data_IF_640427175825
#
_entry.id   IF_640427175825
#
_cell.length_a   1.000
_cell.length_b   1.000
_cell.length_c   1.000
_cell.angle_alpha   90.00
_cell.angle_beta   90.00
_cell.angle_gamma   90.00
#
_symmetry.space_group_name_H-M   'P 1'
#
loop_
_entity.id
_entity.type
_entity.pdbx_description
1 polymer ?
#
# COMPACT_ATOMS: atom_id res chain seq x y z
N UNK A 1 -21.53 2.51 12.37
CA UNK A 1 -21.69 2.51 11.29
C UNK A 1 -21.35 0.59 11.26
N UNK A 2 -22.29 0.15 10.56
CA UNK A 2 -22.27 -1.34 10.62
C UNK A 2 -21.23 -1.52 9.78
N UNK A 3 -20.67 -2.63 10.52
CA UNK A 3 -19.25 -3.02 10.32
C UNK A 3 -19.08 -4.28 8.75
N UNK A 4 -20.14 -4.41 8.16
CA UNK A 4 -20.15 -5.32 7.24
C UNK A 4 -20.22 -4.25 6.08
N UNK A 5 -21.38 -3.25 6.05
CA UNK A 5 -20.96 -2.27 5.03
C UNK A 5 -19.35 -1.77 4.95
N UNK A 6 -18.74 -1.17 6.11
CA UNK A 6 -17.45 -0.86 6.03
C UNK A 6 -16.46 -1.65 5.45
N UNK A 7 -16.73 -2.75 6.05
CA UNK A 7 -15.91 -3.84 4.68
C UNK A 7 -16.15 -4.17 3.38
N UNK A 8 -16.98 -4.47 3.34
CA UNK A 8 -17.79 -4.30 1.95
C UNK A 8 -17.36 -3.42 1.08
N UNK A 9 -16.92 -1.77 1.62
CA UNK A 9 -16.79 -0.79 1.47
C UNK A 9 -14.96 -0.43 0.96
N UNK A 10 -14.43 -0.42 2.48
CA UNK A 10 -13.03 -0.76 1.92
C UNK A 10 -12.33 -2.08 0.82
N UNK A 11 -12.97 -3.21 1.04
CA UNK A 11 -12.91 -4.20 -0.40
C UNK A 11 -12.98 -3.32 -1.84
N UNK A 12 -14.18 -3.06 -2.08
CA UNK A 12 -14.34 -2.36 -3.30
C UNK A 12 -13.47 -1.09 -3.52
N UNK A 13 -13.45 -0.58 -2.39
CA UNK A 13 -12.02 1.01 -2.73
C UNK A 13 -10.94 0.19 -3.22
N UNK A 14 -10.22 -0.78 -2.68
CA UNK A 14 -9.05 -1.52 -3.18
C UNK A 14 -9.22 -1.74 -4.73
N UNK A 15 -10.36 -3.02 -4.96
CA UNK A 15 -10.54 -3.28 -6.21
C UNK A 15 -10.80 -2.35 -7.12
N UNK A 16 -11.60 -0.94 -7.20
CA UNK A 16 -11.95 0.01 -7.97
C UNK A 16 -10.10 0.97 -8.14
N UNK A 17 -9.44 0.82 -7.13
CA UNK A 17 -8.10 1.80 -7.41
C UNK A 17 -6.94 0.84 -8.00
N UNK A 18 -7.07 -0.53 -7.59
CA UNK A 18 -6.44 -1.34 -8.16
C UNK A 18 -6.69 -1.49 -9.80
N UNK A 19 -8.16 -1.60 -10.12
CA UNK A 19 -8.72 -1.30 -11.79
C UNK A 19 -8.72 -0.58 -12.35
N UNK A 20 -9.04 0.89 -11.46
CA UNK A 20 -7.67 2.04 -12.29
C UNK A 20 -6.52 1.96 -12.36
N UNK A 21 -5.63 1.22 -11.76
CA UNK A 21 -3.62 1.59 -12.06
C UNK A 21 -4.02 0.62 -13.48
N UNK A 22 -4.76 -0.72 -13.44
CA UNK A 22 -4.97 -1.64 -14.47
C UNK A 22 -4.88 -0.64 -16.00
N UNK A 23 -6.29 -0.10 -15.60
CA UNK A 23 -6.67 0.94 -17.16
C UNK A 23 -5.92 1.78 -17.25
N UNK A 24 -5.62 2.62 -16.66
CA UNK A 24 -4.40 3.53 -16.74
C UNK A 24 -3.23 2.82 -17.23
N UNK A 25 -2.57 2.04 -16.86
CA UNK A 25 -1.57 1.10 -17.52
C UNK A 25 -1.61 0.37 -18.84
N UNK A 26 -2.55 0.03 -18.91
CA UNK A 26 -3.17 -0.27 -20.80
C UNK A 26 -3.42 0.88 -21.17
N UNK A 27 -4.37 1.96 -20.71
CA UNK A 27 -4.19 3.15 -21.50
C UNK A 27 -2.98 4.01 -22.22
N UNK A 28 -1.80 4.02 -21.35
CA UNK A 28 -0.41 4.25 -21.33
C UNK A 28 -0.09 3.42 -22.13
N UNK A 29 -0.19 2.04 -22.71
CA UNK A 29 0.62 1.33 -23.26
C UNK A 29 2.24 0.78 -22.19
N UNK A 30 1.64 0.91 -21.20
CA UNK A 30 2.58 0.10 -20.10
C UNK A 30 1.79 -1.07 -19.23
N UNK A 31 1.00 -1.23 -19.55
CA UNK A 31 0.26 -2.50 -18.94
C UNK A 31 1.32 -3.63 -18.78
N UNK A 32 2.51 -4.69 -19.61
CA UNK A 32 3.40 -5.35 -19.50
C UNK A 32 4.04 -5.07 -17.89
N UNK A 33 4.75 -3.68 -17.81
CA UNK A 33 5.79 -2.98 -17.14
C UNK A 33 4.75 -3.39 -15.81
N UNK A 34 3.50 -3.13 -15.40
CA UNK A 34 2.35 -2.82 -14.37
C UNK A 34 2.49 -4.32 -13.99
N UNK A 35 2.07 -5.38 -14.90
CA UNK A 35 2.10 -6.87 -14.88
C UNK A 35 3.38 -7.95 -14.12
N UNK A 36 4.81 -6.91 -14.56
CA UNK A 36 6.07 -7.28 -14.25
C UNK A 36 6.51 -6.65 -12.85
N UNK A 37 5.62 -5.91 -12.38
CA UNK A 37 5.86 -4.74 -11.23
C UNK A 37 5.48 -5.73 -9.50
N UNK A 38 5.38 -7.09 -9.28
CA UNK A 38 5.01 -7.82 -8.60
C UNK A 38 4.37 -7.40 -7.14
N UNK A 39 5.08 -6.44 -6.82
CA UNK A 39 4.47 -5.88 -5.51
C UNK A 39 2.84 -5.39 -5.92
N UNK A 40 2.76 -4.34 -6.69
CA UNK A 40 1.78 -3.67 -7.16
C UNK A 40 0.88 -4.39 -7.69
N UNK A 41 0.95 -5.73 -8.59
CA UNK A 41 -0.10 -6.51 -9.43
C UNK A 41 -0.02 -7.77 -8.66
N UNK A 42 0.41 -8.31 -7.72
CA UNK A 42 0.08 -9.59 -7.29
C UNK A 42 -0.31 -9.35 -5.33
N UNK A 43 1.14 -8.77 -5.09
CA UNK A 43 1.32 -8.59 -3.30
C UNK A 43 0.00 -8.07 -2.92
N UNK A 44 0.01 -6.76 -3.44
CA UNK A 44 -1.09 -6.15 -2.92
C UNK A 44 -2.54 -6.82 -2.99
N UNK A 45 -2.84 -7.56 -3.30
CA UNK A 45 -4.38 -8.52 -3.19
C UNK A 45 -4.17 -8.77 -1.63
N UNK A 46 -2.98 -8.98 -1.41
CA UNK A 46 -3.30 -9.39 0.37
C UNK A 46 -4.08 -8.39 1.37
N UNK A 47 -3.71 -7.04 0.53
CA UNK A 47 -4.70 -5.93 1.38
C UNK A 47 -6.37 -5.94 1.18
N UNK A 48 -6.61 -6.87 0.08
CA UNK A 48 -8.30 -7.16 -0.08
C UNK A 48 -8.59 -8.22 1.05
N UNK A 49 -8.10 -9.24 1.55
CA UNK A 49 -9.09 -9.80 2.98
C UNK A 49 -8.39 -9.04 3.99
N UNK A 50 -7.55 -8.45 4.26
CA UNK A 50 -7.46 -7.63 5.10
C UNK A 50 -7.81 -6.31 5.32
N UNK A 51 -8.58 -5.34 4.30
CA UNK A 51 -9.53 -4.47 4.32
C UNK A 51 -10.93 -5.28 4.61
N UNK A 52 -11.24 -6.51 4.61
CA UNK A 52 -12.91 -7.10 4.89
C UNK A 52 -11.98 -7.20 6.42
N UNK A 53 -11.28 -7.55 6.88
CA UNK A 53 -11.55 -8.22 8.38
C UNK A 53 -11.00 -6.68 9.02
N UNK A 54 -10.57 -5.41 8.82
CA UNK A 54 -10.34 -4.74 9.29
C UNK A 54 -11.35 -3.69 10.02
N UNK A 55 -12.38 -3.47 9.71
CA UNK A 55 -13.49 -3.71 10.76
C UNK A 55 -13.70 -3.87 11.80
N UNK A 56 -13.59 -5.56 11.87
CA UNK A 56 -13.53 -5.98 12.66
C UNK A 56 -12.82 -6.55 13.94
N UNK A 57 -11.45 -5.65 14.12
CA UNK A 57 -10.35 -6.23 14.20
C UNK A 57 -10.11 -4.98 14.68
N UNK A 58 -10.48 -3.61 14.07
CA UNK A 58 -10.21 -2.30 14.29
C UNK A 58 -11.46 -1.38 15.32
N UNK A 59 -10.78 -0.92 16.57
CA UNK A 59 -11.84 0.16 17.37
C UNK A 59 -10.90 1.53 17.29
N UNK A 60 -11.40 2.22 16.41
CA UNK A 60 -11.69 3.57 16.31
C UNK A 60 -12.86 4.26 15.40
N UNK A 61 -12.75 5.85 16.13
CA UNK A 61 -14.05 6.31 15.70
C UNK A 61 -13.12 6.85 14.53
N UNK A 62 -14.13 8.06 13.32
CA UNK A 62 -13.82 8.83 12.34
C UNK A 62 -12.47 9.23 12.57
N UNK A 63 -13.19 10.29 13.67
CA UNK A 63 -11.91 11.62 14.24
C UNK A 63 -10.41 10.83 14.24
N UNK A 64 -10.02 9.52 15.06
CA UNK A 64 -9.15 8.97 15.53
C UNK A 64 -8.30 8.76 14.23
N UNK A 65 -9.34 8.37 12.93
CA UNK A 65 -8.41 7.74 11.69
C UNK A 65 -8.06 8.86 10.81
N UNK A 66 -8.71 9.96 11.64
CA UNK A 66 -8.35 11.28 10.62
C UNK A 66 -6.66 11.78 10.94
N UNK A 67 -6.51 11.24 12.39
CA UNK A 67 -5.65 11.76 12.99
C UNK A 67 -4.58 10.76 12.32
N UNK A 68 -4.85 10.03 11.74
CA UNK A 68 -3.45 8.81 11.31
C UNK A 68 -3.60 9.30 9.71
N UNK A 69 -4.70 9.19 9.45
CA UNK A 69 -4.83 9.08 7.77
C UNK A 69 -4.25 10.97 7.16
N UNK A 70 -4.26 12.01 7.86
CA UNK A 70 -3.43 13.36 7.54
C UNK A 70 -1.99 13.02 7.47
N UNK A 71 -1.41 12.77 8.65
CA UNK A 71 0.58 12.80 8.61
C UNK A 71 0.55 12.01 7.25
N UNK A 72 -0.49 10.53 7.65
CA UNK A 72 0.13 9.32 6.39
C UNK A 72 0.22 10.05 4.99
N UNK A 73 -0.46 10.88 4.85
CA UNK A 73 -1.32 11.15 3.22
C UNK A 73 0.08 12.43 3.22
N UNK A 74 0.18 13.51 3.97
CA UNK A 74 1.41 14.57 3.98
C UNK A 74 2.95 13.38 3.80
N UNK A 75 2.75 12.91 4.18
CA UNK A 75 4.31 11.87 4.22
C UNK A 75 4.08 11.33 2.62
N UNK A 76 3.40 10.72 2.52
CA UNK A 76 2.88 9.91 1.30
C UNK A 76 3.38 11.44 0.17
N UNK A 77 2.56 12.84 0.36
CA UNK A 77 3.16 13.35 -0.85
C UNK A 77 5.04 13.86 -0.62
N UNK A 78 5.34 13.73 0.40
CA UNK A 78 6.65 14.09 0.64
C UNK A 78 7.56 13.13 0.16
N UNK A 79 7.12 12.19 0.48
CA UNK A 79 8.01 10.89 -0.66
C UNK A 79 7.48 10.66 -1.83
N UNK A 80 6.32 11.50 -2.30
CA UNK A 80 6.55 11.23 -3.99
C UNK A 80 7.13 12.61 -4.76
N UNK A 81 6.96 13.52 -3.89
CA UNK A 81 7.97 14.76 -4.19
C UNK A 81 9.33 14.39 -4.07
N UNK A 82 9.84 13.87 -3.37
CA UNK A 82 11.29 13.22 -3.11
C UNK A 82 11.88 12.44 -4.35
N UNK A 83 10.83 11.76 -4.43
CA UNK A 83 10.80 10.60 -5.44
C UNK A 83 10.74 10.88 -6.70
N UNK A 84 10.10 11.78 -6.72
CA UNK A 84 9.83 12.86 -8.06
C UNK A 84 10.77 13.20 -8.32
N UNK A 85 11.87 14.01 -7.43
CA UNK A 85 12.74 15.02 -8.19
C UNK A 85 13.99 14.28 -7.92
N UNK A 86 14.24 13.37 -7.58
CA UNK A 86 15.36 12.56 -7.39
C UNK A 86 15.66 10.88 -8.54
N UNK A 87 14.45 10.58 -8.57
CA UNK A 87 14.39 9.23 -9.86
C UNK A 87 13.69 9.40 -10.79
N UNK A 88 13.03 10.42 -11.14
CA UNK A 88 13.27 10.81 -12.96
C UNK A 88 14.19 11.74 -13.69
N UNK A 89 15.00 12.41 -12.00
CA UNK A 89 15.55 13.51 -13.06
C UNK A 89 17.14 12.68 -12.91
N UNK A 90 17.24 11.97 -12.71
CA UNK A 90 18.18 9.99 -13.20
C UNK A 90 17.77 9.39 -14.19
N UNK A 91 16.78 9.35 -14.89
CA UNK A 91 16.13 8.44 -15.64
C UNK A 91 16.13 7.21 -15.22
N UNK A 92 15.99 7.00 -14.25
CA UNK A 92 15.34 5.42 -13.89
C UNK A 92 14.31 4.80 -13.82
N UNK A 93 13.15 5.56 -13.85
CA UNK A 93 11.58 5.63 -13.78
C UNK A 93 10.77 5.72 -15.51
N UNK A 94 10.83 4.99 -15.89
CA UNK A 94 10.33 4.75 -17.19
C UNK A 94 8.75 4.80 -17.39
N UNK A 95 8.29 6.03 -17.30
CA UNK A 95 7.12 6.27 -17.69
C UNK A 95 4.88 5.58 -16.89
N UNK A 96 5.70 4.72 -16.08
CA UNK A 96 4.51 3.71 -15.25
C UNK A 96 3.30 4.81 -14.48
N UNK A 97 4.38 5.22 -13.36
CA UNK A 97 3.72 6.08 -12.34
C UNK A 97 4.08 7.46 -12.33
N UNK A 98 4.59 8.26 -13.70
CA UNK A 98 5.17 9.45 -13.63
C UNK A 98 5.72 9.37 -15.78
N UNK A 99 4.94 10.77 -16.72
CA UNK A 99 5.65 10.25 -17.25
C UNK A 99 6.37 11.75 -17.68
N UNK A 100 7.35 11.34 -18.01
CA UNK A 100 8.82 12.13 -18.20
C UNK A 100 8.68 13.15 -19.40
N UNK A 101 8.19 13.09 -20.30
CA UNK A 101 7.61 13.86 -21.43
C UNK A 101 6.91 15.25 -21.45
N UNK A 102 5.76 14.55 -20.22
CA UNK A 102 4.69 15.63 -20.26
C UNK A 102 4.92 16.19 -17.99
N UNK A 103 6.33 16.12 -17.95
CA UNK A 103 6.20 16.17 -16.11
C UNK A 103 5.41 15.83 -15.54
N UNK A 104 4.55 14.85 -15.62
CA UNK A 104 3.18 14.95 -15.05
C UNK A 104 3.24 13.22 -14.47
N UNK A 105 2.27 13.32 -13.55
CA UNK A 105 1.88 11.85 -12.28
C UNK A 105 1.26 11.42 -13.83
N UNK A 106 1.12 10.31 -14.09
CA UNK A 106 0.05 9.19 -14.88
C UNK A 106 -1.70 9.10 -13.93
N UNK A 107 -2.21 8.74 -14.41
CA UNK A 107 -3.53 8.16 -13.78
C UNK A 107 -3.30 7.01 -13.13
N UNK A 108 -2.25 6.46 -13.16
CA UNK A 108 -1.53 4.87 -12.65
C UNK A 108 -1.01 5.45 -11.52
N UNK A 109 -0.13 6.86 -11.33
CA UNK A 109 0.42 7.22 -10.31
C UNK A 109 -0.57 7.33 -9.10
N UNK A 110 -1.51 8.56 -9.53
CA UNK A 110 -2.60 8.84 -8.72
C UNK A 110 -3.07 7.90 -8.36
N UNK A 111 -3.79 6.79 -8.93
CA UNK A 111 -4.82 5.38 -7.92
C UNK A 111 -3.96 4.80 -7.27
N UNK A 112 -2.30 5.01 -7.71
CA UNK A 112 -1.14 3.89 -6.46
C UNK A 112 -0.72 5.14 -5.71
N UNK A 113 -1.05 6.37 -5.06
CA UNK A 113 -0.70 7.32 -4.58
C UNK A 113 -2.25 7.04 -3.82
N UNK A 114 -3.25 7.32 -3.88
CA UNK A 114 -4.41 7.32 -3.42
C UNK A 114 -4.40 5.75 -2.59
N UNK A 115 -4.22 4.90 -3.46
CA UNK A 115 -3.99 3.25 -2.70
C UNK A 115 -3.00 3.39 -1.41
N UNK A 116 -1.78 3.85 -1.80
CA UNK A 116 -0.78 3.84 -0.66
C UNK A 116 -1.51 4.33 0.46
N UNK A 117 -1.84 5.44 0.14
CA UNK A 117 -1.80 6.09 1.17
C UNK A 117 -3.40 5.69 2.28
N UNK A 118 -4.76 5.55 1.98
CA UNK A 118 -5.21 4.57 2.30
C UNK A 118 -4.71 3.35 2.66
N UNK A 119 -3.99 2.66 2.45
CA UNK A 119 -3.77 1.37 2.87
C UNK A 119 -2.54 1.35 4.03
N UNK A 120 -1.84 2.13 3.80
CA UNK A 120 -1.18 2.45 4.73
C UNK A 120 -1.87 3.42 6.43
N UNK A 121 -2.74 3.69 5.97
CA UNK A 121 -3.75 4.96 7.09
C UNK A 121 -4.69 3.46 7.90
N UNK A 122 -4.64 2.17 6.88
CA UNK A 122 -5.65 1.21 7.52
C UNK A 122 -4.60 0.18 8.51
N UNK A 123 -3.28 0.10 7.95
CA UNK A 123 -2.48 -1.01 8.70
C UNK A 123 -1.65 0.28 9.80
N UNK A 124 -1.54 1.41 9.83
CA UNK A 124 -0.95 1.80 11.17
C UNK A 124 -2.72 1.91 11.67
N UNK A 125 -3.71 2.37 11.70
CA UNK A 125 -4.83 2.35 12.76
C UNK A 125 -4.59 1.05 13.14
N UNK A 126 -4.56 -0.37 12.39
CA UNK A 126 -4.75 -1.60 13.15
C UNK A 126 -3.34 -2.32 13.92
N UNK A 127 -2.31 -1.18 13.67
CA UNK A 127 -0.83 -1.15 15.17
C UNK A 127 -1.52 -0.54 16.58
N UNK A 128 -2.37 0.09 16.28
CA UNK A 128 -2.23 1.56 17.19
C UNK A 128 -3.85 1.13 17.83
N UNK A 129 -5.33 0.67 17.05
CA UNK A 129 -6.23 0.32 17.85
C UNK A 129 -6.88 -1.36 17.26
N UNK A 130 -5.93 -2.26 17.15
CA UNK A 130 -6.58 -3.04 17.08
C UNK A 130 -6.95 -4.33 18.45
N UNK A 131 -7.68 -4.72 18.66
CA UNK A 131 -8.04 -5.71 19.72
C UNK A 131 -8.29 -6.73 19.60
N UNK A 132 -7.35 -7.47 20.89
CA UNK A 132 -6.98 -8.96 21.03
C UNK A 132 -8.34 -10.14 20.59
N UNK A 133 -8.40 -10.51 19.04
CA UNK A 133 -9.26 -11.50 18.85
C UNK A 133 -8.63 -12.29 17.67
N UNK A 134 -9.17 -13.81 17.63
CA UNK A 134 -8.80 -14.61 16.17
C UNK A 134 -8.48 -13.88 15.00
N UNK A 135 -9.68 -13.17 14.98
CA UNK A 135 -9.46 -12.04 13.35
C UNK A 135 -8.13 -11.37 13.24
N UNK A 136 -7.69 -10.86 14.92
CA UNK A 136 -6.44 -9.53 14.89
C UNK A 136 -5.37 -10.94 14.07
N UNK A 137 -5.10 -11.78 14.65
CA UNK A 137 -4.11 -13.03 14.50
C UNK A 137 -4.14 -13.06 13.21
N UNK A 138 -5.15 -13.94 12.15
CA UNK A 138 -5.33 -14.01 10.80
C UNK A 138 -4.82 -12.39 10.32
N UNK A 139 -5.39 -11.25 10.39
CA UNK A 139 -4.56 -10.13 9.63
C UNK A 139 -2.98 -10.14 10.41
N UNK A 140 -2.48 -10.33 11.07
CA UNK A 140 -1.07 -10.45 11.25
C UNK A 140 -0.16 -11.27 10.14
N UNK A 141 -0.92 -12.09 10.29
CA UNK A 141 -0.57 -13.35 9.38
C UNK A 141 -0.28 -12.98 7.94
N UNK A 142 -1.56 -12.11 7.52
CA UNK A 142 -1.92 -11.44 6.37
C UNK A 142 -0.92 -10.22 6.46
N UNK A 143 -0.95 -9.55 7.16
CA UNK A 143 0.61 -8.61 6.79
C UNK A 143 1.80 -9.09 6.87
N UNK A 144 1.86 -10.06 7.95
CA UNK A 144 3.36 -10.97 7.75
C UNK A 144 3.91 -11.58 6.13
N UNK A 145 2.42 -11.88 5.36
CA UNK A 145 3.08 -12.28 3.87
C UNK A 145 3.12 -11.06 3.39
N UNK A 146 2.41 -10.17 4.04
CA UNK A 146 2.77 -8.90 2.92
C UNK A 146 4.30 -8.16 2.62
N UNK A 147 4.88 -8.37 4.33
CA UNK A 147 6.26 -8.29 4.12
C UNK A 147 7.31 -9.05 3.46
N UNK A 148 7.02 -10.32 3.93
CA UNK A 148 7.75 -11.18 3.49
C UNK A 148 8.09 -11.60 1.85
N UNK A 149 6.63 -10.83 1.09
CA UNK A 149 6.36 -11.03 -0.39
C UNK A 149 7.05 -10.17 -1.08
N UNK A 150 7.22 -8.80 0.07
CA UNK A 150 7.61 -7.34 -0.11
C UNK A 150 9.51 -7.87 -0.35
N UNK A 151 10.11 -9.10 0.27
CA UNK A 151 11.52 -9.32 -0.18
C UNK A 151 11.22 -10.16 -1.85
N UNK A 152 10.55 -10.99 -1.92
CA UNK A 152 10.73 -11.80 -3.09
C UNK A 152 9.89 -10.67 -4.52
N UNK A 153 9.21 -9.46 -3.86
CA UNK A 153 9.14 -8.63 -5.36
C UNK A 153 9.89 -7.58 -5.55
N UNK A 154 10.96 -7.24 -4.42
CA UNK A 154 11.65 -6.40 -4.69
C UNK A 154 13.01 -7.16 -5.32
N UNK A 155 13.49 -7.81 -4.75
CA UNK A 155 14.27 -8.82 -5.39
C UNK A 155 13.88 -8.99 -7.03
N UNK A 156 12.20 -9.52 -7.67
CA UNK A 156 12.16 -9.58 -8.54
C UNK A 156 11.72 -8.37 -9.63
N UNK A 157 11.51 -7.42 -8.76
CA UNK A 157 11.28 -5.67 -9.38
C UNK A 157 12.86 -5.40 -9.92
N UNK A 158 13.99 -5.46 -9.04
CA UNK A 158 14.99 -4.62 -9.20
C UNK A 158 16.55 -5.53 -9.46
N UNK A 159 16.52 -7.05 -9.56
CA UNK A 159 17.32 -7.64 -9.35
C UNK A 159 18.15 -8.05 -8.12
N UNK A 160 17.88 -7.32 -6.75
CA UNK A 160 18.10 -7.54 -5.71
C UNK A 160 17.36 -6.69 -4.98
N UNK A 161 17.27 -7.06 -3.88
CA UNK A 161 16.50 -6.44 -2.76
C UNK A 161 17.17 -4.89 -2.32
N UNK A 162 16.49 -4.35 -2.78
CA UNK A 162 16.74 -2.94 -2.31
C UNK A 162 17.20 -2.35 -1.17
N UNK A 163 17.98 -1.65 -0.14
CA UNK A 163 17.85 -1.08 1.15
C UNK A 163 16.51 -0.44 1.50
N UNK A 164 16.18 0.66 0.43
CA UNK A 164 14.93 0.90 1.02
C UNK A 164 13.81 -0.07 1.09
N UNK A 165 13.49 -1.03 0.61
CA UNK A 165 12.40 -1.95 0.86
C UNK A 165 13.16 -2.80 2.00
N UNK A 166 14.49 -2.92 2.04
CA UNK A 166 14.84 -4.15 3.11
C UNK A 166 14.61 -3.44 4.73
N UNK A 167 14.90 -2.04 4.82
CA UNK A 167 14.62 -0.93 6.08
C UNK A 167 12.57 -0.89 6.19
N UNK A 168 12.05 -0.74 5.15
CA UNK A 168 10.53 -0.95 5.48
C UNK A 168 10.18 -2.36 5.70
N UNK A 169 10.48 -3.25 5.19
CA UNK A 169 10.37 -4.97 5.18
C UNK A 169 10.89 -4.98 6.89
N UNK A 170 11.60 -5.02 7.08
CA UNK A 170 12.39 -5.04 8.65
C UNK A 170 11.71 -4.09 9.56
N UNK A 171 11.18 -2.63 9.64
CA UNK A 171 10.70 -2.20 10.74
C UNK A 171 9.36 -3.01 10.64
N UNK A 172 8.17 -2.95 9.16
CA UNK A 172 7.31 -3.39 9.32
C UNK A 172 6.85 -5.06 10.17
N UNK A 173 7.86 -5.25 10.28
CA UNK A 173 7.90 -7.21 11.06
C UNK A 173 8.64 -6.82 12.51
N UNK A 174 9.35 -5.92 12.56
CA UNK A 174 9.57 -5.94 14.27
C UNK A 174 7.38 -5.19 14.79
N UNK A 175 7.59 -3.72 14.05
CA UNK A 175 6.51 -3.15 14.62
C UNK A 175 5.21 -4.34 14.60
N UNK A 176 5.18 -5.46 13.42
CA UNK A 176 4.19 -6.72 13.94
C UNK A 176 4.38 -7.38 15.29
N UNK A 177 5.70 -7.63 15.62
CA UNK A 177 6.28 -8.43 16.18
C UNK A 177 6.12 -7.70 17.99
N UNK A 178 5.79 -6.45 17.95
CA UNK A 178 6.09 -5.33 18.96
C UNK A 178 4.22 -5.22 18.79
N UNK A 179 3.71 -5.52 18.29
CA UNK A 179 2.23 -5.43 18.40
C UNK A 179 1.41 -6.67 18.67
N UNK A 180 2.17 -7.45 18.30
CA UNK A 180 2.02 -8.82 19.26
C UNK A 180 1.89 -9.03 20.47
N UNK A 181 2.98 -8.75 20.99
CA UNK A 181 3.40 -9.01 22.03
C UNK A 181 2.83 -7.84 23.30
N UNK A 182 2.80 -6.78 23.00
CA UNK A 182 1.66 -5.97 23.43
C UNK A 182 0.19 -6.05 23.68
#
# INVERSE_FOLDING_TARGET
MNKLILSVGLALVFIILWSFQYYFSKKNGVLDRFKKHTATFYLDWIFLPFNILWPFVVITTFEEFLIILIPVFIIHILIHIYWLKHYISNGKEKNHLFNESKNNITGAGYSHFIFSTIQSSLVFSFFIFSINSFLTYVSYVLLLLFFLGGIVSSKKIHGKVQTSDLIFIILGIITLIVSFIL
#
